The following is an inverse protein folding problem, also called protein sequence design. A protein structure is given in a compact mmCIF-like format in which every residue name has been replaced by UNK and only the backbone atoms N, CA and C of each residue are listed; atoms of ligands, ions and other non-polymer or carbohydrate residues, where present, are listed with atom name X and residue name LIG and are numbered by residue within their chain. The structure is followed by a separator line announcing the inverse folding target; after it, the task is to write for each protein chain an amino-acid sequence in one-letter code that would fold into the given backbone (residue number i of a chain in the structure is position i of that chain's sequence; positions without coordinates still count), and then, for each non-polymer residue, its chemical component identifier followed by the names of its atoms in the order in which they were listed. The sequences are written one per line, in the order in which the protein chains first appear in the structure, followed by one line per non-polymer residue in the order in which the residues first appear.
data_IF_057990852176
#
_entry.id   IF_057990852176
#
_cell.length_a   1.000
_cell.length_b   1.000
_cell.length_c   1.000
_cell.angle_alpha   90.00
_cell.angle_beta   90.00
_cell.angle_gamma   90.00
#
_symmetry.space_group_name_H-M   'P 1'
#
loop_
_entity.id
_entity.type
_entity.pdbx_description
1 polymer ?
#
# COMPACT_ATOMS: atom_id res chain seq x y z
N UNK A 1 0.97 25.25 -20.24
CA UNK A 1 2.53 24.51 -20.32
C UNK A 1 1.84 23.07 -20.23
N UNK A 2 1.34 22.93 -18.81
CA UNK A 2 1.18 21.40 -18.29
C UNK A 2 0.03 20.66 -19.51
N UNK A 3 -0.75 21.00 -20.17
CA UNK A 3 -1.57 20.41 -21.67
C UNK A 3 -0.70 19.62 -22.43
N UNK A 4 0.47 20.70 -22.80
CA UNK A 4 1.24 20.65 -24.19
C UNK A 4 1.90 19.33 -23.83
N UNK A 5 2.85 19.68 -22.43
CA UNK A 5 3.64 18.21 -22.37
C UNK A 5 3.08 17.08 -22.37
N UNK A 6 1.31 17.32 -21.64
CA UNK A 6 1.00 15.83 -21.25
C UNK A 6 0.52 15.62 -23.03
N UNK A 7 0.31 15.89 -23.85
CA UNK A 7 -0.17 15.59 -24.96
C UNK A 7 0.96 15.20 -26.16
N UNK A 8 2.30 15.57 -25.77
CA UNK A 8 3.48 15.24 -26.25
C UNK A 8 3.75 13.62 -25.63
N UNK A 9 3.76 13.77 -23.79
CA UNK A 9 4.00 12.40 -23.46
C UNK A 9 2.90 11.52 -24.15
N UNK A 10 1.76 11.56 -24.53
CA UNK A 10 0.51 11.12 -25.18
C UNK A 10 1.16 10.63 -25.89
N UNK A 11 1.41 11.18 -27.01
CA UNK A 11 2.14 10.81 -28.27
C UNK A 11 3.01 9.66 -28.62
N UNK A 12 4.37 10.12 -27.54
CA UNK A 12 4.96 9.22 -27.79
C UNK A 12 5.21 8.20 -27.27
N UNK A 13 4.41 7.88 -26.56
CA UNK A 13 3.29 6.48 -25.88
C UNK A 13 2.85 5.72 -26.47
N UNK A 14 1.96 6.77 -27.16
CA UNK A 14 0.99 5.91 -28.36
C UNK A 14 1.78 5.67 -29.48
N UNK A 15 2.91 6.12 -29.75
CA UNK A 15 3.81 5.80 -31.31
C UNK A 15 4.38 4.69 -30.91
N UNK A 16 4.97 4.51 -29.36
CA UNK A 16 5.88 3.50 -29.04
C UNK A 16 4.86 2.39 -28.96
N UNK A 17 3.74 2.50 -27.81
CA UNK A 17 3.24 1.38 -27.96
C UNK A 17 2.51 0.34 -29.04
N UNK A 18 2.49 1.12 -30.36
CA UNK A 18 1.83 0.90 -31.40
C UNK A 18 3.08 0.21 -32.25
N UNK A 19 4.03 0.89 -32.14
CA UNK A 19 5.42 0.10 -32.91
C UNK A 19 5.69 -1.18 -32.16
N UNK A 20 5.52 -1.21 -30.33
CA UNK A 20 6.41 -1.99 -29.97
C UNK A 20 5.36 -3.44 -29.86
N UNK A 21 3.98 -3.30 -29.54
CA UNK A 21 2.90 -3.89 -29.51
C UNK A 21 3.00 -4.91 -30.54
N UNK A 22 3.25 -6.75 -30.28
CA UNK A 22 3.77 -7.67 -31.29
C UNK A 22 2.36 -8.27 -31.59
N UNK A 23 1.22 -7.88 -31.02
CA UNK A 23 -0.22 -7.93 -31.12
C UNK A 23 -0.62 -8.43 -29.66
N UNK A 24 -2.05 -9.28 -29.90
CA UNK A 24 -2.54 -9.78 -28.86
C UNK A 24 -2.83 -11.37 -29.45
N UNK A 25 -3.18 -12.33 -27.98
CA UNK A 25 -3.45 -13.34 -28.44
C UNK A 25 -4.36 -14.18 -27.11
N UNK A 26 -4.97 -14.82 -26.88
CA UNK A 26 -5.62 -15.80 -25.97
C UNK A 26 -4.36 -16.51 -25.61
N UNK A 27 -4.35 -16.34 -24.29
CA UNK A 27 -3.35 -17.26 -22.94
C UNK A 27 -4.22 -17.87 -22.08
N UNK A 28 -3.80 -19.07 -21.95
CA UNK A 28 -3.97 -20.02 -20.47
C UNK A 28 -3.83 -19.42 -19.43
N UNK A 29 -4.71 -19.29 -18.33
CA UNK A 29 -4.02 -18.44 -17.24
C UNK A 29 -2.68 -19.44 -16.45
N UNK A 30 -2.41 -20.30 -16.45
CA UNK A 30 -1.62 -21.26 -15.93
C UNK A 30 -0.36 -20.86 -16.72
N UNK A 31 -0.37 -19.95 -17.44
CA UNK A 31 0.98 -18.99 -18.20
C UNK A 31 0.96 -17.99 -17.46
N UNK A 32 -0.01 -17.55 -16.96
CA UNK A 32 0.30 -16.05 -16.58
C UNK A 32 0.80 -15.57 -14.88
N UNK A 33 2.01 -15.25 -15.19
CA UNK A 33 2.64 -14.97 -14.40
C UNK A 33 2.89 -13.47 -13.70
N UNK A 34 3.05 -12.96 -12.65
CA UNK A 34 2.94 -11.67 -12.19
C UNK A 34 4.20 -11.19 -11.14
N UNK A 35 4.61 -10.18 -11.05
CA UNK A 35 6.00 -9.94 -10.31
C UNK A 35 5.45 -10.36 -8.98
N UNK A 36 6.80 -10.34 -7.93
CA UNK A 36 6.94 -11.13 -6.76
C UNK A 36 6.09 -10.03 -5.85
N UNK A 37 6.08 -8.48 -6.32
CA UNK A 37 5.55 -7.70 -5.45
C UNK A 37 4.02 -7.27 -5.07
N UNK A 38 3.11 -8.36 -6.10
CA UNK A 38 1.58 -8.39 -6.27
C UNK A 38 1.44 -9.92 -5.61
N UNK A 39 1.93 -10.15 -4.20
CA UNK A 39 1.16 -10.94 -3.63
C UNK A 39 -0.11 -10.86 -2.88
N UNK A 40 -1.01 -12.23 -3.96
CA UNK A 40 -2.15 -12.34 -3.42
C UNK A 40 -3.38 -11.03 -4.23
N UNK A 41 -4.47 -11.45 -5.06
CA UNK A 41 -5.69 -9.93 -5.25
C UNK A 41 -6.25 -9.84 -4.28
N UNK A 42 -6.69 -8.41 -3.87
CA UNK A 42 -7.51 -8.30 -2.95
C UNK A 42 -8.77 -9.01 -3.20
N UNK A 43 -9.04 -9.87 -2.19
CA UNK A 43 -10.37 -10.78 -1.93
C UNK A 43 -11.52 -9.77 -2.53
N UNK A 44 -11.52 -8.70 -1.50
CA UNK A 44 -12.68 -7.63 -1.63
C UNK A 44 -13.17 -7.15 -3.77
N UNK A 45 -11.61 -7.06 -4.39
CA UNK A 45 -11.69 -6.29 -5.56
C UNK A 45 -12.47 -7.60 -5.96
N UNK A 46 -11.43 -8.98 -6.17
CA UNK A 46 -11.88 -10.01 -6.61
C UNK A 46 -13.31 -10.52 -6.45
N UNK A 47 -14.14 -10.64 -5.87
CA UNK A 47 -15.12 -10.27 -5.08
C UNK A 47 -15.87 -9.65 -5.91
N UNK A 48 -15.97 -8.18 -5.83
CA UNK A 48 -16.36 -7.03 -7.05
C UNK A 48 -16.73 -7.34 -8.34
N UNK A 49 -15.01 -7.44 -8.74
CA UNK A 49 -15.02 -8.16 -9.89
C UNK A 49 -15.84 -9.49 -10.67
N UNK A 50 -16.28 -10.45 -9.77
CA UNK A 50 -16.84 -11.90 -9.50
C UNK A 50 -18.21 -11.34 -9.56
N UNK A 51 -18.66 -10.70 -9.25
CA UNK A 51 -19.97 -9.57 -9.13
C UNK A 51 -20.44 -9.16 -10.66
N UNK A 52 -19.92 -8.57 -11.25
CA UNK A 52 -19.23 -7.63 -12.52
C UNK A 52 -19.86 -8.96 -13.42
N UNK A 53 -19.13 -9.90 -13.48
CA UNK A 53 -18.94 -11.01 -14.46
C UNK A 53 -20.06 -11.48 -14.56
N UNK A 54 -21.00 -11.56 -13.33
CA UNK A 54 -22.25 -12.44 -13.27
C UNK A 54 -23.27 -12.00 -13.50
N UNK A 55 -23.01 -10.19 -13.52
CA UNK A 55 -24.02 -9.36 -13.87
C UNK A 55 -23.76 -9.12 -15.62
N UNK A 56 -22.75 -8.75 -15.90
CA UNK A 56 -22.55 -7.90 -17.27
C UNK A 56 -21.52 -8.92 -18.56
N UNK A 57 -21.32 -10.20 -17.70
CA UNK A 57 -20.36 -10.94 -18.02
C UNK A 57 -18.72 -10.39 -18.77
N UNK A 58 -17.44 -11.18 -18.48
CA UNK A 58 -16.18 -10.70 -18.65
C UNK A 58 -15.70 -9.43 -19.64
N UNK A 59 -16.65 -9.55 -20.96
CA UNK A 59 -16.79 -8.57 -21.80
C UNK A 59 -14.44 -8.68 -22.05
N UNK A 60 -14.34 -10.06 -22.52
CA UNK A 60 -12.60 -10.19 -22.33
C UNK A 60 -12.53 -9.12 -23.92
N UNK A 61 -12.99 -9.11 -24.66
CA UNK A 61 -12.84 -8.03 -26.04
C UNK A 61 -12.86 -6.69 -25.75
N UNK A 62 -13.05 -6.15 -24.74
CA UNK A 62 -12.67 -4.51 -24.36
C UNK A 62 -11.45 -4.66 -24.56
N UNK A 63 -10.68 -3.40 -25.30
CA UNK A 63 -9.19 -3.46 -24.84
C UNK A 63 -8.66 -2.94 -23.80
N UNK A 64 -9.87 -2.35 -22.58
CA UNK A 64 -9.59 -1.66 -21.61
C UNK A 64 -9.82 -2.92 -20.88
N UNK A 65 -9.94 -4.59 -21.01
CA UNK A 65 -9.86 -5.36 -20.54
C UNK A 65 -8.56 -6.88 -20.59
N UNK A 66 -7.81 -6.33 -21.64
CA UNK A 66 -6.56 -6.98 -22.10
C UNK A 66 -5.52 -6.64 -20.86
N UNK A 67 -4.78 -7.58 -21.14
CA UNK A 67 -3.67 -7.88 -19.88
C UNK A 67 -2.26 -7.83 -20.83
N UNK A 68 -1.70 -6.82 -20.67
CA UNK A 68 -0.79 -6.12 -21.29
C UNK A 68 0.71 -7.70 -20.09
N UNK A 69 1.31 -7.87 -21.08
CA UNK A 69 2.27 -8.93 -20.69
C UNK A 69 4.22 -8.56 -21.33
N UNK A 70 4.74 -9.26 -20.91
CA UNK A 70 6.42 -8.80 -21.30
C UNK A 70 6.49 -10.38 -21.89
N UNK A 71 7.00 -10.22 -23.08
CA UNK A 71 7.36 -12.25 -23.63
C UNK A 71 8.53 -11.63 -24.70
N UNK A 72 9.67 -12.66 -24.38
CA UNK A 72 10.60 -12.37 -25.16
C UNK A 72 10.29 -12.76 -26.68
N UNK A 73 11.05 -12.27 -27.86
CA UNK A 73 10.63 -12.89 -28.98
C UNK A 73 10.95 -14.42 -29.15
N UNK A 74 12.23 -14.80 -28.90
CA UNK A 74 12.34 -16.61 -29.16
C UNK A 74 11.30 -17.30 -28.68
N UNK A 75 10.36 -16.77 -27.01
CA UNK A 75 9.36 -17.53 -27.17
C UNK A 75 8.04 -16.98 -27.49
N UNK A 76 8.02 -15.88 -28.18
CA UNK A 76 7.21 -15.97 -28.95
C UNK A 76 7.04 -16.64 -30.50
N UNK A 77 8.06 -16.57 -31.09
CA UNK A 77 7.93 -18.02 -32.52
C UNK A 77 8.02 -18.73 -31.82
N UNK A 78 7.92 -19.72 -30.98
CA UNK A 78 8.32 -20.63 -30.60
C UNK A 78 6.68 -20.99 -30.65
N UNK A 79 6.05 -19.93 -29.55
CA UNK A 79 4.55 -20.24 -29.70
C UNK A 79 3.90 -19.90 -30.68
N UNK A 80 4.15 -19.49 -31.54
CA UNK A 80 3.44 -18.97 -33.44
C UNK A 80 3.59 -20.11 -33.87
N UNK A 81 4.91 -20.91 -34.02
CA UNK A 81 5.41 -22.17 -34.50
C UNK A 81 4.67 -23.41 -34.39
N UNK A 82 4.32 -23.33 -32.67
CA UNK A 82 2.94 -24.65 -32.01
C UNK A 82 1.77 -24.33 -32.64
N UNK A 83 1.42 -22.98 -32.68
CA UNK A 83 -0.25 -22.85 -32.81
C UNK A 83 0.13 -23.06 -34.38
N UNK A 84 1.27 -22.97 -35.19
CA UNK A 84 0.62 -23.31 -36.50
C UNK A 84 1.06 -24.65 -36.74
N UNK A 85 1.63 -25.40 -36.38
CA UNK A 85 1.60 -26.80 -36.34
C UNK A 85 0.18 -27.53 -35.68
N UNK A 86 -0.34 -26.98 -34.71
CA UNK A 86 -1.90 -27.29 -34.01
C UNK A 86 -3.16 -26.95 -34.87
N UNK A 87 -2.75 -25.99 -36.06
CA UNK A 87 -3.59 -25.41 -36.97
C UNK A 87 -4.91 -24.48 -36.34
N UNK A 88 -3.93 -23.77 -35.36
CA UNK A 88 -4.97 -23.03 -34.54
C UNK A 88 -4.51 -21.70 -35.14
N UNK A 89 -3.63 -21.40 -35.57
CA UNK A 89 -3.31 -19.98 -37.01
C UNK A 89 -2.55 -20.44 -37.90
N UNK A 90 -3.23 -19.33 -38.52
CA UNK A 90 -2.13 -19.69 -40.03
C UNK A 90 -1.85 -18.12 -40.78
N UNK A 91 -2.18 -16.85 -40.06
CA UNK A 91 -1.25 -15.78 -40.20
C UNK A 91 0.02 -15.64 -39.81
N UNK A 92 1.04 -14.95 -40.28
CA UNK A 92 2.02 -13.95 -40.07
C UNK A 92 2.26 -13.15 -39.13
N UNK A 93 1.21 -12.40 -38.72
CA UNK A 93 0.98 -11.23 -37.73
C UNK A 93 0.16 -11.91 -37.05
N UNK A 94 0.42 -11.10 -35.65
CA UNK A 94 -0.98 -11.31 -34.48
C UNK A 94 -1.72 -10.14 -35.20
N UNK A 95 -3.10 -10.47 -34.54
CA UNK A 95 -4.20 -9.37 -34.56
C UNK A 95 -3.57 -7.87 -33.45
N UNK A 96 -3.76 -6.98 -33.67
CA UNK A 96 -3.58 -5.84 -33.31
C UNK A 96 -4.81 -5.35 -32.31
N UNK A 97 -4.65 -5.07 -30.93
CA UNK A 97 -5.85 -4.70 -30.06
C UNK A 97 -6.62 -3.52 -30.64
N UNK A 98 -6.52 -2.74 -31.03
CA UNK A 98 -7.13 -1.53 -32.15
C UNK A 98 -7.67 -2.06 -33.77
N UNK A 99 -7.15 -3.56 -33.76
CA UNK A 99 -7.67 -3.77 -35.23
C UNK A 99 -9.01 -4.18 -35.23
N UNK A 100 -9.94 -3.72 -36.27
CA UNK A 100 -11.52 -4.67 -36.25
C UNK A 100 -11.30 -5.72 -36.16
N UNK A 101 -11.59 -6.33 -35.19
CA UNK A 101 -11.38 -7.77 -34.86
C UNK A 101 -12.18 -8.48 -36.13
N UNK A 102 -10.93 -8.79 -36.94
CA UNK A 102 -11.50 -9.74 -38.52
C UNK A 102 -12.50 -11.09 -38.27
N UNK A 103 -12.53 -12.04 -39.07
CA UNK A 103 -13.55 -12.87 -39.07
C UNK A 103 -12.56 -14.06 -38.03
N UNK A 104 -11.63 -13.94 -38.04
CA UNK A 104 -10.58 -14.77 -37.65
C UNK A 104 -10.40 -15.02 -35.65
N UNK A 105 -10.41 -13.63 -35.43
CA UNK A 105 -10.71 -13.71 -33.65
C UNK A 105 -9.29 -13.60 -33.53
N UNK A 106 -8.59 -13.84 -31.78
CA UNK A 106 -7.42 -14.18 -31.62
C UNK A 106 -6.75 -15.28 -31.51
N UNK A 107 -5.63 -15.91 -31.59
CA UNK A 107 -5.12 -17.21 -31.91
C UNK A 107 -4.46 -17.64 -30.41
N UNK A 108 -5.07 -18.63 -29.75
CA UNK A 108 -4.63 -19.31 -28.60
C UNK A 108 -3.18 -19.55 -28.98
N UNK A 109 -2.90 -18.83 -27.96
CA UNK A 109 -1.03 -19.57 -27.68
C UNK A 109 -0.97 -19.70 -26.38
N UNK A 110 -0.09 -21.34 -26.75
CA UNK A 110 0.80 -21.77 -25.39
C UNK A 110 2.09 -21.31 -24.73
N UNK A 111 2.28 -20.72 -23.50
CA UNK A 111 3.28 -20.55 -23.11
C UNK A 111 4.28 -21.54 -21.96
N UNK A 112 4.43 -22.12 -22.09
CA UNK A 112 4.86 -23.26 -20.74
C UNK A 112 6.01 -22.65 -20.29
N UNK A 113 6.70 -21.72 -20.70
CA UNK A 113 7.63 -20.85 -19.28
C UNK A 113 6.51 -19.77 -19.13
N UNK A 114 5.97 -19.58 -19.40
CA UNK A 114 5.01 -18.57 -18.75
C UNK A 114 5.06 -17.27 -18.86
N UNK A 115 4.66 -16.10 -18.97
CA UNK A 115 4.25 -14.84 -18.99
C UNK A 115 4.36 -13.50 -18.46
N UNK A 116 5.42 -13.03 -17.88
CA UNK A 116 5.50 -11.70 -17.31
C UNK A 116 4.28 -10.47 -17.72
N UNK A 117 3.46 -10.65 -16.55
CA UNK A 117 1.88 -9.85 -16.64
C UNK A 117 2.40 -8.87 -15.84
N UNK A 118 2.16 -7.92 -16.52
CA UNK A 118 2.12 -5.99 -15.88
C UNK A 118 1.15 -5.72 -14.87
N UNK A 119 -0.09 -6.54 -15.48
CA UNK A 119 -1.80 -6.29 -14.70
C UNK A 119 -2.09 -7.05 -14.75
N UNK A 120 -3.48 -6.96 -13.96
CA UNK A 120 -4.80 -7.97 -14.35
C UNK A 120 -4.75 -9.20 -13.61
N UNK A 121 -4.28 -8.81 -12.30
CA UNK A 121 -4.35 -10.15 -11.17
C UNK A 121 -5.12 -10.57 -11.26
N UNK A 122 -6.25 -9.25 -10.39
CA UNK A 122 -7.58 -9.61 -9.89
C UNK A 122 -8.80 -10.15 -10.97
N UNK A 123 -8.58 -9.53 -11.89
CA UNK A 123 -9.15 -9.89 -13.11
C UNK A 123 -8.78 -11.02 -13.31
N UNK A 124 -8.05 -12.01 -13.86
CA UNK A 124 -7.69 -13.52 -13.88
C UNK A 124 -8.04 -14.10 -12.58
N UNK A 125 -7.70 -13.81 -11.48
CA UNK A 125 -8.48 -14.17 -10.12
C UNK A 125 -9.64 -14.70 -10.36
N UNK A 126 -10.08 -13.26 -10.37
CA UNK A 126 -11.96 -13.27 -10.53
C UNK A 126 -12.37 -14.29 -11.98
N UNK A 127 -12.13 -13.94 -13.08
CA UNK A 127 -12.61 -15.38 -14.02
C UNK A 127 -12.52 -16.69 -13.69
N UNK A 128 -11.16 -17.21 -13.08
CA UNK A 128 -10.84 -17.76 -12.63
C UNK A 128 -11.65 -19.08 -12.02
N UNK A 129 -12.30 -18.32 -10.78
CA UNK A 129 -13.30 -18.50 -9.38
C UNK A 129 -14.80 -18.52 -9.89
N UNK A 130 -14.82 -17.56 -11.46
CA UNK A 130 -16.43 -17.57 -12.08
C UNK A 130 -16.03 -18.53 -13.52
N UNK A 131 -15.34 -19.68 -13.25
CA UNK A 131 -14.69 -20.90 -14.15
C UNK A 131 -16.19 -21.57 -15.49
N UNK A 132 -17.02 -21.21 -14.56
CA UNK A 132 -19.14 -21.06 -15.25
C UNK A 132 -19.12 -20.63 -16.57
N UNK A 133 -18.64 -19.73 -16.74
CA UNK A 133 -18.94 -18.32 -17.24
C UNK A 133 -17.85 -17.78 -18.18
N UNK A 134 -16.79 -18.15 -17.85
CA UNK A 134 -15.08 -18.18 -18.81
C UNK A 134 -14.54 -19.39 -19.13
N UNK A 135 -13.83 -18.89 -20.74
CA UNK A 135 -13.10 -20.00 -20.63
C UNK A 135 -12.01 -20.15 -19.97
N UNK A 136 -10.94 -20.73 -20.19
CA UNK A 136 -9.42 -20.86 -19.57
C UNK A 136 -8.44 -19.95 -20.04
N UNK A 137 -9.09 -19.01 -20.60
CA UNK A 137 -7.76 -18.42 -21.31
C UNK A 137 -8.06 -16.86 -21.26
N UNK A 138 -7.05 -15.46 -21.33
CA UNK A 138 -7.61 -14.26 -21.39
C UNK A 138 -7.42 -13.56 -22.53
N UNK A 139 -7.25 -12.17 -22.94
CA UNK A 139 -6.75 -11.50 -24.11
C UNK A 139 -5.57 -11.12 -23.63
N UNK A 140 -4.50 -11.00 -23.74
CA UNK A 140 -3.02 -10.59 -23.62
C UNK A 140 -2.92 -9.87 -24.92
N UNK A 141 -1.66 -8.50 -24.17
CA UNK A 141 -1.24 -8.10 -25.22
C UNK A 141 0.26 -8.00 -25.37
N UNK A 142 1.00 -8.73 -26.11
CA UNK A 142 2.24 -8.97 -25.94
C UNK A 142 3.34 -7.73 -26.26
N UNK A 143 3.93 -7.52 -25.63
CA UNK A 143 5.27 -6.48 -25.42
C UNK A 143 6.45 -7.33 -25.69
N UNK A 144 7.69 -6.96 -26.13
CA UNK A 144 9.15 -7.16 -25.67
C UNK A 144 9.64 -6.86 -24.45
N UNK A 145 10.79 -7.28 -23.65
CA UNK A 145 10.92 -6.65 -22.75
C UNK A 145 11.89 -4.89 -22.63
N UNK A 146 12.00 -5.08 -24.41
CA UNK A 146 12.73 -3.79 -24.34
C UNK A 146 12.23 -2.62 -24.66
N UNK A 147 10.72 -2.61 -24.33
CA UNK A 147 9.83 -1.31 -24.18
C UNK A 147 10.58 -0.35 -22.94
N UNK A 148 9.89 0.98 -22.90
CA UNK A 148 11.04 2.31 -21.93
C UNK A 148 10.57 1.86 -21.32
N UNK A 149 10.89 2.34 -19.68
CA UNK A 149 10.18 2.68 -18.36
C UNK A 149 8.89 3.09 -18.55
N UNK A 150 9.24 4.55 -19.37
CA UNK A 150 7.86 4.78 -19.56
C UNK A 150 6.95 4.18 -19.71
N UNK A 151 6.76 3.51 -20.71
CA UNK A 151 5.69 2.74 -21.49
C UNK A 151 5.50 1.84 -20.18
N UNK A 152 6.19 0.66 -19.69
CA UNK A 152 6.45 -0.05 -19.19
C UNK A 152 5.07 0.41 -17.50
N UNK A 153 6.00 1.44 -17.23
CA UNK A 153 4.49 2.15 -16.33
C UNK A 153 3.48 2.63 -16.35
N UNK A 154 3.39 3.23 -17.91
CA UNK A 154 2.33 4.00 -18.32
C UNK A 154 1.48 2.23 -18.02
N UNK A 155 1.68 0.97 -18.96
CA UNK A 155 0.84 -0.07 -18.54
C UNK A 155 0.58 -0.26 -17.74
N UNK A 156 1.36 -0.41 -16.01
CA UNK A 156 1.46 -0.88 -15.16
C UNK A 156 0.71 0.11 -14.47
N UNK A 157 0.34 1.27 -14.20
CA UNK A 157 -0.57 2.76 -13.61
C UNK A 157 -1.60 2.54 -14.98
N UNK A 158 -1.43 2.42 -15.69
CA UNK A 158 -3.20 2.40 -16.91
C UNK A 158 -4.00 0.86 -16.09
N UNK A 159 -4.37 1.75 -14.61
CA UNK A 159 -6.10 0.58 -14.32
C UNK A 159 -6.21 1.47 -13.26
N UNK A 160 -7.47 2.13 -13.74
CA UNK A 160 -8.42 2.84 -12.22
C UNK A 160 -9.51 3.29 -12.67
N UNK A 161 -10.24 2.95 -13.44
CA UNK A 161 -11.49 3.59 -14.22
C UNK A 161 -12.68 2.45 -13.15
N UNK A 162 -12.08 1.06 -12.56
CA UNK A 162 -13.31 0.55 -12.27
C UNK A 162 -13.20 0.44 -10.51
N UNK A 163 -12.18 0.84 -9.93
CA UNK A 163 -11.98 1.42 -8.59
C UNK A 163 -10.78 2.19 -7.99
N UNK A 164 -11.31 2.97 -7.02
CA UNK A 164 -10.67 4.05 -6.49
C UNK A 164 -9.17 3.29 -5.81
N UNK A 165 -8.29 3.75 -5.67
CA UNK A 165 -7.29 3.25 -5.63
C UNK A 165 -7.00 3.57 -3.78
N UNK A 166 -6.61 2.92 -2.71
CA UNK A 166 -6.95 3.35 -1.26
C UNK A 166 -5.33 4.42 -0.91
N UNK A 167 -5.94 5.33 -0.05
CA UNK A 167 -5.02 6.79 -0.14
C UNK A 167 -3.98 6.38 0.26
N UNK A 168 -3.49 4.91 0.75
CA UNK A 168 -2.08 4.22 0.94
C UNK A 168 -1.39 4.39 -0.15
N UNK A 169 -2.23 3.39 -0.99
CA UNK A 169 -1.63 3.59 -2.56
C UNK A 169 -1.66 4.67 -3.52
N UNK A 170 -2.05 5.93 -3.54
CA UNK A 170 -1.85 7.04 -3.47
C UNK A 170 -0.91 7.92 -2.89
N UNK A 171 -0.47 7.59 -1.54
CA UNK A 171 0.34 8.03 -0.93
C UNK A 171 1.85 7.50 -1.58
N UNK A 172 1.89 6.38 -1.14
CA UNK A 172 3.11 5.73 -2.01
C UNK A 172 3.58 6.03 -3.16
N UNK A 173 2.52 6.06 -4.37
CA UNK A 173 3.04 6.23 -5.41
C UNK A 173 3.68 7.44 -5.79
N UNK A 174 2.65 8.62 -5.10
CA UNK A 174 3.31 9.96 -4.99
C UNK A 174 4.76 10.57 -4.30
N UNK A 175 4.87 9.60 -3.26
CA UNK A 175 6.36 9.40 -2.66
C UNK A 175 7.72 8.26 -3.85
N UNK A 176 6.96 7.60 -4.54
CA UNK A 176 7.92 6.86 -5.45
C UNK A 176 8.09 8.02 -6.35
N UNK A 177 7.67 8.12 -7.39
CA UNK A 177 8.25 9.50 -8.60
C UNK A 177 8.49 10.48 -7.49
N UNK A 178 8.52 11.11 -6.02
CA UNK A 178 9.16 12.04 -6.12
C UNK A 178 10.65 11.95 -5.55
N UNK A 179 10.84 10.01 -5.38
CA UNK A 179 11.79 9.89 -4.95
C UNK A 179 13.39 9.24 -6.11
N UNK A 180 12.43 8.61 -7.06
CA UNK A 180 12.84 8.26 -8.01
C UNK A 180 14.00 9.17 -8.94
N UNK A 181 13.90 10.17 -9.17
CA UNK A 181 15.23 10.99 -9.44
C UNK A 181 16.11 10.87 -8.75
N UNK A 182 15.90 10.46 -7.39
CA UNK A 182 17.32 9.74 -6.99
C UNK A 182 17.80 8.76 -6.24
N UNK A 183 17.37 7.99 -7.21
CA UNK A 183 17.80 6.41 -7.69
C UNK A 183 18.51 6.42 -8.88
N UNK A 184 19.87 5.78 -8.30
CA UNK A 184 21.13 5.38 -9.29
C UNK A 184 20.38 4.76 -10.40
N UNK A 185 19.66 3.43 -10.30
CA UNK A 185 18.93 2.85 -11.13
C UNK A 185 17.97 3.47 -12.05
N UNK A 186 17.28 4.38 -11.67
CA UNK A 186 16.22 5.40 -12.52
C UNK A 186 16.89 5.77 -13.71
N UNK A 187 16.27 5.41 -14.82
CA UNK A 187 16.24 5.91 -16.35
C UNK A 187 15.01 6.72 -16.77
N UNK A 188 14.18 6.93 -15.92
CA UNK A 188 13.50 7.94 -16.19
C UNK A 188 13.90 9.28 -16.18
N UNK A 189 13.51 10.32 -16.93
CA UNK A 189 13.28 11.79 -16.99
C UNK A 189 12.74 12.22 -15.62
N UNK A 190 13.75 13.38 -15.48
CA UNK A 190 13.20 14.03 -13.94
C UNK A 190 11.33 14.35 -14.38
N UNK A 191 11.01 15.05 -15.61
CA UNK A 191 9.53 15.85 -16.08
C UNK A 191 8.82 14.68 -16.19
N UNK A 192 8.94 13.32 -16.86
CA UNK A 192 8.61 12.12 -16.56
C UNK A 192 7.54 11.81 -15.21
N UNK A 193 9.05 11.73 -14.57
CA UNK A 193 8.44 11.72 -13.05
C UNK A 193 7.29 12.30 -12.94
N UNK A 194 7.73 14.01 -12.83
CA UNK A 194 6.73 14.69 -12.36
C UNK A 194 5.32 14.53 -12.90
N UNK A 195 5.08 14.06 -14.03
CA UNK A 195 3.93 13.66 -15.09
C UNK A 195 3.98 12.41 -14.17
N UNK A 196 3.96 11.49 -13.98
CA UNK A 196 3.54 10.30 -12.77
C UNK A 196 3.31 10.78 -11.84
N UNK A 197 3.56 11.39 -11.06
CA UNK A 197 3.56 12.44 -9.69
C UNK A 197 2.13 13.03 -10.15
N UNK A 198 1.96 13.81 -10.94
CA UNK A 198 0.70 14.71 -10.90
C UNK A 198 -0.05 13.66 -11.49
N UNK A 199 -0.64 12.80 -12.14
CA UNK A 199 -2.01 11.62 -12.42
C UNK A 199 -2.08 11.39 -11.04
N UNK A 200 -1.40 10.56 -9.59
CA UNK A 200 -1.26 10.44 -8.49
C UNK A 200 -1.91 11.55 -7.56
N UNK A 201 -1.34 12.61 -8.32
CA UNK A 201 -2.25 13.72 -7.17
C UNK A 201 -3.76 13.99 -7.62
N UNK A 202 -3.97 13.74 -9.12
CA UNK A 202 -5.37 13.75 -9.55
C UNK A 202 -6.19 12.81 -8.98
N UNK A 203 -6.20 11.82 -8.27
CA UNK A 203 -6.72 11.11 -7.06
C UNK A 203 -7.91 11.87 -6.20
N UNK A 204 -6.44 12.76 -5.62
CA UNK A 204 -7.22 13.74 -4.48
C UNK A 204 -7.85 14.76 -4.41
N UNK A 205 -8.94 14.57 -4.24
CA UNK A 205 -10.05 16.21 -4.12
C UNK A 205 -9.03 16.90 -3.52
N UNK A 206 -8.67 18.60 -3.89
CA UNK A 206 -7.63 19.69 -3.49
C UNK A 206 -7.76 19.58 -2.38
N UNK A 207 -8.81 19.31 -0.98
CA UNK A 207 -8.82 19.20 0.02
C UNK A 207 -7.87 18.45 0.74
N UNK A 208 -7.93 17.41 0.07
CA UNK A 208 -7.18 16.13 0.60
C UNK A 208 -5.62 15.95 -0.05
N UNK A 209 -5.70 16.87 -0.75
CA UNK A 209 -4.06 17.14 -1.70
C UNK A 209 -3.56 17.87 -0.68
N UNK A 210 -4.20 19.32 -0.43
CA UNK A 210 -3.67 20.20 0.70
C UNK A 210 -2.94 19.62 1.59
N UNK A 211 -4.24 18.86 2.38
CA UNK A 211 -3.28 18.07 3.18
C UNK A 211 -2.06 17.24 3.53
N UNK A 212 -2.09 16.30 2.30
CA UNK A 212 -1.04 15.47 2.22
C UNK A 212 0.19 16.18 1.79
N UNK A 213 0.08 17.55 1.09
CA UNK A 213 0.93 18.83 0.77
C UNK A 213 1.91 19.12 2.31
N UNK A 214 1.09 19.26 3.40
CA UNK A 214 1.09 19.77 4.30
C UNK A 214 1.84 19.25 5.20
N UNK A 215 1.49 17.67 5.27
CA UNK A 215 2.49 16.72 5.97
C UNK A 215 3.89 16.75 5.53
N UNK A 216 4.02 16.77 3.82
CA UNK A 216 5.28 16.54 3.08
C UNK A 216 6.11 17.45 3.73
N UNK A 217 5.76 18.70 3.89
CA UNK A 217 6.20 19.83 4.59
C UNK A 217 7.15 19.64 5.83
N UNK A 218 6.47 18.53 6.43
CA UNK A 218 7.18 17.80 7.94
C UNK A 218 8.26 16.85 7.57
N UNK A 219 9.44 17.17 7.18
CA UNK A 219 10.31 16.33 6.97
C UNK A 219 10.20 15.08 7.95
N UNK A 220 10.23 15.09 9.25
CA UNK A 220 10.30 14.15 10.31
C UNK A 220 9.06 13.12 10.48
N UNK A 221 8.03 13.86 10.08
CA UNK A 221 6.68 12.95 10.12
C UNK A 221 6.28 12.37 8.88
N UNK A 222 7.14 12.71 7.58
CA UNK A 222 7.04 12.16 6.92
C UNK A 222 8.20 11.00 6.52
N UNK A 223 9.29 10.86 7.24
CA UNK A 223 10.34 10.29 6.99
C UNK A 223 9.75 9.10 7.76
N UNK A 224 9.16 8.92 8.53
CA UNK A 224 8.21 7.99 9.96
C UNK A 224 7.40 7.49 8.86
N UNK A 225 6.17 8.17 8.33
CA UNK A 225 5.59 7.50 7.39
C UNK A 225 6.22 6.86 6.30
N UNK A 226 7.33 7.49 5.39
CA UNK A 226 8.01 6.84 4.60
C UNK A 226 8.69 5.60 4.71
N UNK A 227 9.15 5.36 6.29
CA UNK A 227 9.44 4.01 7.16
C UNK A 227 8.91 2.62 6.81
N UNK A 228 7.26 3.58 6.84
CA UNK A 228 6.71 2.13 6.44
C UNK A 228 5.85 1.58 5.47
N UNK A 229 6.58 2.39 3.97
CA UNK A 229 6.05 1.67 2.93
C UNK A 229 6.94 0.39 2.30
N UNK A 230 8.04 0.58 3.31
CA UNK A 230 8.33 -0.93 2.80
C UNK A 230 7.46 -2.12 2.72
N UNK A 231 6.65 -2.10 3.64
CA UNK A 231 5.86 -2.74 3.64
C UNK A 231 4.14 -2.23 3.38
N UNK A 232 3.88 -2.41 1.74
CA UNK A 232 3.02 -2.45 1.00
C UNK A 232 1.57 -2.33 1.83
N UNK A 233 1.42 -3.76 2.20
CA UNK A 233 -0.11 -4.47 2.91
C UNK A 233 -0.34 -3.56 4.08
N UNK A 234 0.49 -3.13 5.01
CA UNK A 234 0.47 -2.26 6.31
C UNK A 234 -0.03 -0.85 5.84
N UNK A 235 0.95 -0.26 4.97
CA UNK A 235 0.47 1.02 4.37
C UNK A 235 -0.86 1.39 4.15
N UNK A 236 -1.01 0.20 3.22
CA UNK A 236 -2.16 0.73 2.16
C UNK A 236 -3.57 0.29 3.15
N UNK A 237 -3.60 -0.56 4.06
CA UNK A 237 -4.78 -0.92 4.30
C UNK A 237 -5.14 0.10 5.62
N UNK A 238 -4.45 0.87 5.78
CA UNK A 238 -5.24 1.95 7.03
C UNK A 238 -4.58 3.69 6.93
N UNK A 239 -4.34 3.98 5.60
CA UNK A 239 -3.75 5.17 5.50
C UNK A 239 -5.29 6.41 5.24
N UNK A 240 -5.06 6.87 5.86
CA UNK A 240 -6.33 8.26 5.85
C UNK A 240 -5.72 9.26 5.48
N UNK A 241 -5.65 9.68 4.46
CA UNK A 241 -5.35 11.22 3.80
C UNK A 241 -6.21 11.91 4.35
N UNK A 242 -7.76 12.07 4.57
CA UNK A 242 -8.73 12.51 4.78
C UNK A 242 -8.11 13.05 6.34
N UNK A 243 -7.62 12.67 7.46
CA UNK A 243 -7.45 12.23 9.01
C UNK A 243 -6.09 13.36 9.24
N UNK A 244 -5.00 13.48 8.18
CA UNK A 244 -3.37 14.23 8.23
C UNK A 244 -4.03 15.40 8.97
N UNK A 245 -5.25 16.18 8.03
CA UNK A 245 -5.00 17.70 9.80
C UNK A 245 -5.46 17.55 10.69
N UNK A 246 -5.67 16.38 11.34
CA UNK A 246 -6.24 15.76 12.67
C UNK A 246 -4.32 15.87 13.31
N UNK A 247 -3.26 15.03 12.42
CA UNK A 247 -2.49 14.74 12.91
C UNK A 247 -1.08 15.48 13.04
N UNK A 248 -1.55 16.97 12.26
CA UNK A 248 -0.70 18.13 11.99
C UNK A 248 -1.15 19.00 13.72
N UNK A 249 -2.47 19.00 13.90
CA UNK A 249 -3.35 20.05 14.41
C UNK A 249 -2.56 19.38 16.11
N UNK A 250 -2.53 17.92 16.37
CA UNK A 250 -2.42 18.07 17.85
C UNK A 250 -0.89 18.65 18.24
N UNK A 251 0.27 18.72 17.14
CA UNK A 251 1.36 19.07 17.59
C UNK A 251 1.79 18.24 18.50
N UNK A 252 1.80 16.62 18.57
CA UNK A 252 2.60 15.87 19.31
C UNK A 252 3.42 14.72 18.48
N UNK A 253 3.99 15.60 17.89
CA UNK A 253 4.95 15.52 16.65
C UNK A 253 6.12 14.00 17.38
N UNK A 254 6.34 13.80 18.22
CA UNK A 254 7.62 13.06 18.92
C UNK A 254 6.52 11.47 19.15
N UNK A 255 5.32 12.12 19.37
CA UNK A 255 4.26 10.33 20.11
C UNK A 255 4.16 10.09 18.53
N UNK A 256 3.78 10.55 17.39
CA UNK A 256 3.30 10.17 16.35
C UNK A 256 4.40 9.39 15.90
N UNK A 257 5.90 10.25 16.01
CA UNK A 257 6.72 9.63 15.18
C UNK A 257 7.41 8.11 15.67
N UNK A 258 7.18 8.53 17.34
CA UNK A 258 7.52 7.23 18.07
C UNK A 258 6.37 6.21 17.91
N UNK A 259 5.43 6.02 17.33
CA UNK A 259 4.19 4.92 17.44
C UNK A 259 4.61 4.72 15.87
N UNK A 260 4.80 5.43 14.95
CA UNK A 260 5.04 4.58 13.48
C UNK A 260 6.29 3.99 13.57
N UNK A 261 7.47 4.45 14.24
CA UNK A 261 9.04 4.08 13.79
C UNK A 261 9.25 3.12 14.72
N UNK A 262 8.59 3.21 16.54
CA UNK A 262 9.35 2.39 17.70
C UNK A 262 8.06 1.51 17.97
N UNK A 263 6.80 1.71 17.57
CA UNK A 263 5.98 0.81 17.84
C UNK A 263 5.18 -0.37 16.62
N UNK A 264 4.85 0.68 15.49
CA UNK A 264 4.44 -0.16 14.36
C UNK A 264 5.31 -0.82 13.88
N UNK A 265 6.39 -0.41 13.23
CA UNK A 265 7.45 -1.19 12.43
C UNK A 265 7.92 -2.45 13.64
N UNK A 266 8.58 -2.00 14.77
CA UNK A 266 9.01 -3.32 15.64
C UNK A 266 8.16 -4.24 15.84
N UNK A 267 6.60 -3.51 15.85
CA UNK A 267 5.72 -5.00 16.30
C UNK A 267 5.79 -6.13 15.37
N UNK A 268 5.93 -5.74 13.79
CA UNK A 268 5.33 -6.29 12.36
C UNK A 268 6.83 -7.12 12.14
N UNK A 269 7.62 -6.35 12.14
CA UNK A 269 8.97 -7.07 12.43
C UNK A 269 9.30 -8.03 13.56
N UNK A 270 8.79 -7.72 14.82
CA UNK A 270 8.83 -8.88 15.58
C UNK A 270 7.81 -10.17 15.32
N UNK A 271 6.62 -9.82 14.58
CA UNK A 271 5.99 -11.80 14.58
C UNK A 271 6.62 -11.94 13.23
N UNK A 272 7.11 -10.94 12.43
CA UNK A 272 7.48 -11.89 11.41
C UNK A 272 9.37 -12.56 11.47
N UNK A 273 9.71 -12.32 12.64
CA UNK A 273 10.94 -12.70 13.01
C UNK A 273 11.50 -14.20 12.23
N UNK A 274 12.25 -14.61 11.61
CA UNK A 274 12.58 -15.69 11.30
C UNK A 274 12.14 -16.29 10.23
N UNK A 275 11.25 -15.52 9.57
CA UNK A 275 10.26 -15.38 7.71
C UNK A 275 11.24 -14.52 7.21
N UNK A 276 11.89 -15.09 6.22
CA UNK A 276 12.32 -14.26 5.22
C UNK A 276 11.69 -13.30 4.37
N UNK A 277 11.79 -12.32 3.87
CA UNK A 277 11.24 -10.95 3.30
C UNK A 277 9.15 -11.07 3.36
N UNK A 278 9.10 -11.21 5.10
CA UNK A 278 8.00 -11.41 5.28
C UNK A 278 6.84 -10.13 4.79
N UNK A 279 7.78 -8.83 5.26
CA UNK A 279 7.62 -7.06 5.33
C UNK A 279 6.78 -7.34 3.87
N UNK A 280 7.22 -7.72 2.97
CA UNK A 280 6.64 -7.53 1.62
C UNK A 280 5.62 -8.68 0.90
N UNK A 281 5.56 -9.82 2.04
CA UNK A 281 4.73 -10.87 1.35
C UNK A 281 3.36 -10.06 2.66
N UNK A 282 3.03 -9.45 3.45
CA UNK A 282 2.14 -9.27 3.84
C UNK A 282 0.51 -8.07 3.11
N UNK A 283 -0.10 -8.49 2.71
CA UNK A 283 -1.40 -8.24 2.24
C UNK A 283 -2.04 -7.47 3.03
N UNK A 284 -3.07 -6.54 2.86
CA UNK A 284 -3.71 -5.32 3.21
C UNK A 284 -4.89 -6.45 4.19
N UNK A 285 -5.70 -7.70 3.64
CA UNK A 285 -6.55 -8.38 4.09
C UNK A 285 -6.15 -9.14 5.35
N UNK A 286 -4.73 -9.81 5.67
CA UNK A 286 -3.99 -9.89 6.50
C UNK A 286 -3.61 -8.70 8.10
N UNK A 287 -3.58 -7.47 7.30
CA UNK A 287 -3.42 -6.65 8.27
C UNK A 287 -4.69 -6.05 8.77
N UNK A 288 -5.89 -6.31 7.89
CA UNK A 288 -7.32 -5.87 8.34
C UNK A 288 -7.94 -6.44 9.38
N UNK A 289 -7.47 -8.17 9.29
CA UNK A 289 -8.28 -9.30 9.92
C UNK A 289 -7.46 -8.70 11.49
N UNK A 290 -5.83 -8.53 11.12
CA UNK A 290 -5.06 -8.85 12.56
C UNK A 290 -5.08 -7.44 13.48
N UNK A 291 -5.28 -6.52 12.75
CA UNK A 291 -5.48 -5.32 13.65
C UNK A 291 -6.38 -5.10 14.50
N UNK A 292 -6.42 -4.07 15.70
CA UNK A 292 -7.03 -4.11 16.94
C UNK A 292 -7.46 -5.17 17.98
N UNK A 293 -6.93 -6.68 17.36
CA UNK A 293 -6.80 -7.66 18.07
C UNK A 293 -5.41 -7.67 19.48
N UNK A 294 -5.76 -7.78 20.53
CA UNK A 294 -4.25 -7.88 21.51
C UNK A 294 -4.37 -9.24 22.05
N UNK A 295 -3.78 -10.33 21.43
CA UNK A 295 -3.84 -11.89 21.64
C UNK A 295 -2.93 -12.24 22.90
N UNK A 296 -2.22 -11.36 23.60
CA UNK A 296 -1.62 -11.46 24.66
C UNK A 296 -2.21 -10.66 26.20
N UNK A 297 -3.29 -10.37 25.56
CA UNK A 297 -3.88 -9.89 26.85
C UNK A 297 -5.48 -10.42 26.49
N UNK A 298 -6.09 -10.69 25.42
CA UNK A 298 -7.11 -11.45 25.49
C UNK A 298 -7.40 -13.03 25.14
N UNK A 299 -7.99 -13.84 25.83
CA UNK A 299 -7.84 -15.13 25.38
C UNK A 299 -9.22 -15.51 23.52
N UNK A 300 -10.24 -14.82 24.00
CA UNK A 300 -10.51 -14.57 22.68
C UNK A 300 -10.05 -14.44 21.32
N UNK A 301 -8.98 -13.36 21.56
CA UNK A 301 -8.15 -12.72 20.51
C UNK A 301 -7.32 -13.59 20.04
N UNK A 302 -6.58 -14.46 20.82
CA UNK A 302 -5.85 -15.59 20.82
C UNK A 302 -6.00 -16.43 20.03
N UNK A 303 -7.29 -17.13 20.39
CA UNK A 303 -8.18 -17.71 19.77
C UNK A 303 -8.38 -17.66 18.44
N UNK A 304 -8.73 -16.17 18.01
CA UNK A 304 -9.04 -15.82 16.66
C UNK A 304 -7.85 -15.81 15.73
N UNK A 305 -7.17 -14.98 16.50
CA UNK A 305 -5.76 -14.96 15.52
C UNK A 305 -4.86 -16.17 15.12
N UNK A 306 -5.07 -17.22 16.24
CA UNK A 306 -4.58 -18.38 16.00
C UNK A 306 -5.25 -19.35 15.12
N UNK A 307 -6.35 -18.88 14.85
CA UNK A 307 -7.32 -19.73 13.88
C UNK A 307 -6.89 -19.38 12.46
N UNK A 308 -7.14 -17.49 12.17
CA UNK A 308 -6.52 -17.08 11.20
C UNK A 308 -5.27 -17.82 10.99
N UNK A 309 -4.31 -17.83 11.57
CA UNK A 309 -3.07 -17.94 11.29
C UNK A 309 -2.44 -19.63 10.44
N UNK A 310 -3.65 -20.49 11.78
CA UNK A 310 -3.44 -21.81 11.27
C UNK A 310 -4.21 -22.14 10.12
N UNK A 311 -5.37 -21.34 10.28
CA UNK A 311 -6.36 -21.50 8.52
C UNK A 311 -6.13 -21.07 7.43
N UNK A 312 -4.72 -20.19 7.39
CA UNK A 312 -4.58 -19.91 6.27
C UNK A 312 -5.18 -18.43 5.93
N UNK A 313 -6.09 -18.38 6.48
CA UNK A 313 -7.11 -16.89 6.10
C UNK A 313 -6.49 -15.45 6.15
N UNK A 314 -5.40 -15.32 7.48
CA UNK A 314 -4.35 -14.90 7.50
C UNK A 314 -3.09 -15.13 6.85
N UNK A 315 -2.07 -14.41 6.36
CA UNK A 315 -0.70 -14.97 5.94
C UNK A 315 -0.70 -15.74 4.93
N UNK A 316 -1.42 -15.76 3.74
CA UNK A 316 -1.84 -16.50 3.04
C UNK A 316 -0.90 -16.43 2.01
N UNK A 317 0.17 -15.53 1.74
CA UNK A 317 1.00 -15.41 1.42
C UNK A 317 2.59 -16.31 2.02
N UNK A 318 2.36 -16.90 2.69
CA UNK A 318 3.34 -17.92 3.83
C UNK A 318 2.94 -19.42 4.30
N UNK A 319 3.90 -20.37 4.10
CA UNK A 319 3.76 -21.59 4.61
C UNK A 319 3.37 -22.18 5.62
N UNK A 320 2.64 -23.20 5.91
CA UNK A 320 2.31 -23.69 7.28
C UNK A 320 3.68 -23.82 8.48
N UNK A 321 4.69 -24.09 7.80
CA UNK A 321 6.23 -24.06 8.93
C UNK A 321 5.72 -22.67 9.39
N UNK A 322 6.37 -21.74 8.26
CA UNK A 322 6.22 -20.30 8.78
C UNK A 322 5.06 -19.52 9.33
N UNK A 323 3.60 -20.13 9.11
CA UNK A 323 2.47 -19.55 10.44
C UNK A 323 3.27 -20.13 11.73
N UNK A 324 3.35 -21.60 11.63
CA UNK A 324 3.75 -21.89 12.88
C UNK A 324 4.74 -21.27 13.53
N UNK A 325 5.49 -20.45 12.90
CA UNK A 325 6.40 -19.53 13.80
C UNK A 325 6.09 -18.38 14.29
N UNK A 326 4.92 -17.82 13.06
CA UNK A 326 4.39 -16.34 13.39
C UNK A 326 3.58 -16.87 14.67
N UNK A 327 3.00 -17.63 14.99
CA UNK A 327 1.95 -17.84 15.73
C UNK A 327 2.34 -17.91 17.13
N UNK A 328 4.23 -18.67 17.54
CA UNK A 328 4.86 -18.19 18.61
C UNK A 328 5.08 -16.77 19.02
N UNK A 329 5.27 -16.14 17.64
CA UNK A 329 5.38 -14.46 17.77
C UNK A 329 4.48 -13.59 18.49
N UNK A 330 2.93 -14.16 17.38
CA UNK A 330 2.57 -12.72 17.65
C UNK A 330 1.49 -13.58 19.02
N UNK A 331 1.03 -14.20 19.18
CA UNK A 331 0.20 -14.87 20.66
C UNK A 331 0.55 -14.32 22.06
N UNK A 332 2.07 -13.99 22.00
CA UNK A 332 2.63 -13.19 23.48
C UNK A 332 2.35 -11.73 23.49
N UNK A 333 1.82 -11.57 22.31
CA UNK A 333 2.07 -9.81 22.10
C UNK A 333 0.95 -8.99 22.79
N UNK A 334 1.15 -8.65 23.78
CA UNK A 334 0.20 -7.75 25.01
C UNK A 334 -0.77 -6.52 24.67
N UNK A 335 -0.04 -5.88 23.18
CA UNK A 335 -0.76 -4.53 22.98
C UNK A 335 -1.68 -5.28 21.95
N UNK A 336 -2.52 -4.11 21.49
CA UNK A 336 -2.81 -4.29 20.01
C UNK A 336 -2.27 -4.17 18.98
N UNK A 337 -2.50 -5.36 18.44
CA UNK A 337 -1.74 -5.41 16.86
C UNK A 337 -1.89 -4.10 15.93
N UNK A 338 -0.58 -3.21 15.79
CA UNK A 338 -0.96 -1.94 15.11
C UNK A 338 -0.94 -1.88 14.34
N UNK A 339 -1.26 -0.99 13.17
CA UNK A 339 -2.02 -0.38 11.85
C UNK A 339 -2.45 0.72 11.95
N UNK A 340 -1.98 1.15 10.45
CA UNK A 340 -2.41 2.64 10.39
C UNK A 340 -3.58 3.08 11.19
N UNK A 341 -4.74 1.78 11.08
CA UNK A 341 -5.74 2.42 11.35
C UNK A 341 -6.02 2.76 12.36
N UNK A 342 -5.50 1.78 13.23
CA UNK A 342 -5.23 1.80 14.35
C UNK A 342 -5.10 2.94 14.87
N UNK A 343 -3.73 3.67 14.28
CA UNK A 343 -2.82 4.88 14.48
C UNK A 343 -3.95 5.89 14.71
N UNK A 344 -4.49 5.78 13.17
CA UNK A 344 -5.40 6.99 13.29
C UNK A 344 -6.92 7.23 14.38
N UNK A 345 -7.24 5.80 14.43
CA UNK A 345 -8.52 6.07 16.06
C UNK A 345 -7.72 6.95 16.62
N UNK A 346 -6.41 6.14 17.13
CA UNK A 346 -5.32 6.80 18.55
C UNK A 346 -5.75 8.08 17.96
N UNK A 347 -5.34 8.81 17.13
CA UNK A 347 -5.06 10.39 17.03
C UNK A 347 -6.16 11.23 17.12
N UNK A 348 -7.58 10.66 17.39
CA UNK A 348 -8.76 10.98 17.51
C UNK A 348 -8.93 11.18 19.20
N UNK A 349 -8.43 10.58 19.71
CA UNK A 349 -8.44 10.68 21.22
C UNK A 349 -7.13 11.05 21.92
N UNK A 350 -6.29 11.15 20.94
CA UNK A 350 -4.90 12.19 21.33
C UNK A 350 -5.04 13.74 21.09
N UNK A 351 -6.08 14.06 19.77
CA UNK A 351 -6.28 15.07 19.65
C UNK A 351 -7.19 15.83 20.75
N UNK A 352 -8.22 15.62 21.30
CA UNK A 352 -8.67 16.04 22.76
C UNK A 352 -7.76 16.08 23.86
N UNK A 353 -7.24 15.13 23.95
CA UNK A 353 -6.17 15.05 24.96
C UNK A 353 -4.82 16.44 24.90
N UNK A 354 -4.74 16.88 23.53
CA UNK A 354 -3.37 17.67 22.72
C UNK A 354 -4.12 19.24 23.19
N UNK A 355 -5.78 19.12 22.55
CA UNK A 355 -6.52 20.51 22.45
C UNK A 355 -6.68 20.99 23.95
N UNK A 356 -6.42 20.19 25.02
CA UNK A 356 -6.96 20.21 26.32
C UNK A 356 -5.31 20.99 26.79
N UNK A 357 -3.99 20.22 26.55
CA UNK A 357 -3.20 20.75 27.21
C UNK A 357 -2.88 22.29 26.05
N UNK A 358 -3.01 21.94 25.17
CA UNK A 358 -3.04 23.80 24.04
C UNK A 358 -3.50 24.70 24.90
N UNK A 359 -4.70 24.68 26.06
CA UNK A 359 -5.21 25.51 26.74
C UNK A 359 -4.03 26.31 27.85
N UNK A 360 -3.06 25.25 28.22
CA UNK A 360 -1.84 25.80 28.93
C UNK A 360 -0.84 27.03 28.36
N UNK A 361 -0.52 26.53 27.08
CA UNK A 361 0.29 26.76 26.26
C UNK A 361 -0.12 27.16 24.74
N UNK A 362 0.68 28.45 23.66
CA UNK A 362 0.53 28.55 22.83
C UNK A 362 1.41 27.63 22.25
N UNK A 363 1.02 27.25 21.08
CA UNK A 363 2.41 26.44 20.33
C UNK A 363 2.48 26.94 19.29
N UNK A 364 3.99 27.25 19.08
CA UNK A 364 4.29 28.26 17.87
C UNK A 364 4.34 27.26 16.33
N UNK A 365 4.53 28.26 15.16
CA UNK A 365 4.16 27.52 13.77
C UNK A 365 5.80 26.54 14.07
N UNK A 366 5.03 25.10 13.71
CA UNK A 366 6.14 24.06 13.64
C UNK A 366 6.81 23.68 14.51
N UNK A 367 6.61 24.31 15.78
CA UNK A 367 6.91 23.45 16.83
C UNK A 367 6.28 22.58 17.56
N UNK A 368 6.60 21.22 18.32
CA UNK A 368 5.82 20.40 19.18
C UNK A 368 5.75 20.85 20.60
N UNK A 369 4.36 20.09 20.67
CA UNK A 369 3.67 20.42 22.20
C UNK A 369 4.62 20.00 23.21
N UNK A 370 5.32 18.99 22.83
CA UNK A 370 6.43 18.37 23.66
C UNK A 370 7.46 19.53 23.93
N UNK A 371 7.80 20.14 22.80
CA UNK A 371 9.25 21.18 22.93
C UNK A 371 9.09 21.98 23.49
N UNK A 372 7.43 23.23 23.41
CA UNK A 372 6.72 23.86 23.97
C UNK A 372 7.02 24.00 25.26
N UNK A 373 6.15 22.59 26.18
CA UNK A 373 6.16 22.67 27.46
C UNK A 373 6.66 22.51 27.90
N UNK A 374 8.28 21.99 27.54
CA UNK A 374 9.48 21.72 27.50
C UNK A 374 10.70 23.09 28.01
N UNK A 375 10.33 23.98 26.99
CA UNK A 375 10.40 25.29 27.07
C UNK A 375 10.53 26.16 28.52
N UNK A 376 9.19 25.84 28.91
CA UNK A 376 8.35 26.00 29.91
C UNK A 376 8.56 25.77 31.29
N UNK A 377 9.72 24.34 30.83
CA UNK A 377 9.69 23.70 32.58
C UNK A 377 11.02 23.93 32.96
N UNK A 378 10.68 24.36 34.48
CA UNK A 378 11.89 25.27 35.43
C UNK A 378 11.97 25.00 36.26
N UNK A 379 11.82 23.37 36.42
CA UNK A 379 12.30 22.05 37.61
C UNK A 379 13.87 22.08 37.20
N UNK A 380 14.42 22.99 38.38
CA UNK A 380 15.89 22.94 38.51
C UNK A 380 16.76 21.20 39.44
N UNK A 381 15.77 20.62 40.14
CA UNK A 381 16.34 20.05 41.15
C UNK A 381 15.93 18.79 40.71
N UNK A 382 16.12 17.72 39.92
CA UNK A 382 16.65 16.66 38.99
C UNK A 382 15.49 15.88 39.40
N UNK A 383 14.86 16.50 40.12
CA UNK A 383 13.72 15.31 40.43
C UNK A 383 12.41 15.19 39.72
N UNK A 384 11.22 14.93 39.33
CA UNK A 384 10.27 14.98 38.81
C UNK A 384 8.84 13.18 39.56
N UNK A 385 7.83 14.17 40.16
CA UNK A 385 6.67 13.71 40.52
C UNK A 385 5.87 13.15 40.13
N UNK A 386 5.56 12.00 40.11
CA UNK A 386 4.46 11.22 38.89
C UNK A 386 3.71 10.72 39.77
N UNK A 387 2.11 10.77 39.28
CA UNK A 387 1.01 10.16 39.78
C UNK A 387 1.13 8.49 39.79
N UNK A 388 1.11 7.69 40.53
CA UNK A 388 1.27 6.54 40.57
C UNK A 388 -0.18 5.37 40.37
N UNK A 389 -1.00 6.13 41.21
CA UNK A 389 -2.22 5.80 41.78
C UNK A 389 -2.92 6.96 41.72
N UNK A 390 -4.71 6.38 42.40
CA UNK A 390 -5.50 7.66 42.61
C UNK A 390 -5.03 8.73 43.95
N UNK A 391 -3.83 8.03 44.79
CA UNK A 391 -3.54 9.10 45.81
C UNK A 391 -2.50 8.77 46.09
N UNK A 392 -1.40 8.43 45.61
CA UNK A 392 0.06 8.35 45.25
C UNK A 392 0.62 9.05 44.45
N UNK A 393 1.68 9.75 44.76
CA UNK A 393 2.54 10.49 44.14
C UNK A 393 3.92 10.59 44.46
N UNK A 394 4.56 9.99 43.38
CA UNK A 394 6.17 9.15 43.80
C UNK A 394 7.36 10.18 43.07
N UNK A 395 8.68 10.43 43.69
CA UNK A 395 9.48 11.62 43.41
C UNK A 395 10.58 10.86 42.43
N UNK A 396 10.53 10.80 41.35
CA UNK A 396 11.45 10.02 40.39
C UNK A 396 12.43 10.93 40.32
N UNK A 397 13.92 10.55 40.53
CA UNK A 397 15.18 11.13 39.88
C UNK A 397 15.89 10.92 39.00
N UNK A 398 16.92 11.86 37.95
CA UNK A 398 17.28 11.57 36.99
C UNK A 398 17.61 12.53 35.85
N UNK A 399 18.27 12.86 34.75
CA UNK A 399 18.46 13.83 34.16
C UNK A 399 17.40 14.73 33.85
N UNK A 400 17.95 16.22 33.71
CA UNK A 400 16.58 17.15 33.51
C UNK A 400 16.02 16.70 32.59
N UNK A 401 16.15 16.23 31.23
CA UNK A 401 15.63 15.72 30.32
C UNK A 401 14.37 14.82 30.18
N UNK A 402 15.24 13.56 31.18
CA UNK A 402 14.10 12.45 31.50
C UNK A 402 13.18 13.29 32.63
N UNK A 403 13.26 14.02 33.58
CA UNK A 403 12.28 14.58 34.22
C UNK A 403 11.34 15.26 33.32
N UNK A 404 11.60 16.47 32.54
CA UNK A 404 10.93 17.04 31.66
C UNK A 404 9.92 16.07 30.98
N UNK A 405 10.63 14.94 30.70
CA UNK A 405 9.83 14.04 29.70
C UNK A 405 8.62 13.25 30.74
N UNK A 406 8.99 13.00 31.97
CA UNK A 406 7.91 12.75 32.55
C UNK A 406 7.15 13.93 33.53
N UNK A 407 6.87 14.75 33.33
CA UNK A 407 6.57 15.59 33.65
C UNK A 407 5.28 16.05 32.37
N UNK A 408 6.13 15.77 31.00
CA UNK A 408 5.17 16.09 29.73
C UNK A 408 4.03 14.87 29.93
N UNK A 409 4.79 13.51 30.34
CA UNK A 409 4.00 12.76 29.97
C UNK A 409 3.18 12.37 30.91
N UNK A 410 3.38 12.87 32.37
CA UNK A 410 2.02 13.35 33.19
C UNK A 410 0.95 13.97 33.28
N UNK A 411 1.31 14.99 32.41
CA UNK A 411 0.44 16.10 31.95
C UNK A 411 -0.75 15.28 30.67
N UNK A 412 -0.04 14.55 29.66
CA UNK A 412 -0.68 13.94 28.86
C UNK A 412 -1.67 12.53 29.66
N UNK A 413 -0.88 11.89 30.33
CA UNK A 413 -1.57 10.95 31.37
C UNK A 413 -3.15 11.33 32.04
N UNK A 414 -2.99 12.64 32.32
CA UNK A 414 -4.09 13.08 33.63
C UNK A 414 -4.62 13.99 32.40
N UNK A 415 -4.45 14.42 30.85
CA UNK A 415 -5.78 14.61 29.88
C UNK A 415 -6.34 13.33 29.09
N UNK A 416 -5.70 11.90 29.14
CA UNK A 416 -5.88 10.85 28.90
C UNK A 416 -7.62 10.53 29.66
N UNK A 417 -6.95 10.67 31.21
CA UNK A 417 -7.62 10.35 32.13
C UNK A 417 -8.81 10.91 32.01
N UNK A 418 -8.85 12.52 32.09
CA UNK A 418 -9.85 13.54 32.27
C UNK A 418 -10.71 14.19 31.10
N UNK A 419 -10.01 13.93 30.03
CA UNK A 419 -10.76 14.65 28.42
C UNK A 419 -12.15 14.85 28.28
N UNK A 420 -13.18 13.83 28.14
CA UNK A 420 -14.32 13.90 28.73
C UNK A 420 -15.03 15.43 29.63
N UNK A 421 -14.18 15.72 30.65
CA UNK A 421 -14.31 16.68 31.60
C UNK A 421 -13.29 17.76 31.07
N UNK A 422 -12.22 17.94 30.89
CA UNK A 422 -11.32 19.06 30.21
C UNK A 422 -12.32 19.93 28.68
N UNK A 423 -11.64 20.91 28.20
CA UNK A 423 -12.10 21.90 27.34
C UNK A 423 -11.29 21.51 26.24
#
# INVERSE_FOLDING_TARGET
MQQGQALVEDLEFDTERRHKCQGAALVRFEYLKWAKQTWRPDPKHVDHLKWIFQKEGCRALEVGHHIPALVDQHRLDAALDDARRKGRWTADCLPTSNATVTENGYPELDFPGGIDCLRGRHRVQAAWECREVTEEWWIVDLYPPSISDGLRTLLIDEYTKQERPSDGKIYRKIREYQLLPCSAENTMSPSLCTSFENRWWAWLHPTAAKKLRRLFLRRQLTAAFDALQRSPGIFDAGMMISTLHKVLSTHCYEEIQWYLEKHTIPAWNGFLSGVREGLQRIDHGTVNAMQCRAPGASTLDAQFVRGELLGGSAFGGFSDQERAVMVENILPFRRTIPSLYTFFQDIHFLEACADSVKWLVTVPPGQSLFKTLGDCYKRTDETQYVQMTEDTIWPMHGSQEYCKRLGYLGLIAFTMRHYSSLP
#
